data_IF_709282217365
#
_entry.id   IF_709282217365
#
_cell.length_a   1.000
_cell.length_b   1.000
_cell.length_c   1.000
_cell.angle_alpha   90.00
_cell.angle_beta   90.00
_cell.angle_gamma   90.00
#
_symmetry.space_group_name_H-M   'P 1'
#
loop_
_entity.id
_entity.type
_entity.pdbx_description
1 polymer ?
#
# COMPACT_ATOMS: atom_id res chain seq x y z
N UNK A 1 -14.70 13.85 17.31
CA UNK A 1 -13.75 13.08 17.49
C UNK A 1 -14.20 11.80 17.13
N UNK A 2 -12.99 10.86 16.18
CA UNK A 2 -13.78 8.95 16.19
C UNK A 2 -12.24 8.87 16.65
N UNK A 3 -12.72 7.24 17.24
CA UNK A 3 -12.02 6.39 17.19
C UNK A 3 -12.31 5.15 16.60
N UNK A 4 -10.98 4.50 15.68
CA UNK A 4 -11.02 3.49 15.52
C UNK A 4 -9.93 2.15 15.96
N UNK A 5 -10.71 1.17 16.14
CA UNK A 5 -9.78 -0.20 16.35
C UNK A 5 -9.50 -0.86 15.23
N UNK A 6 -8.21 -0.57 14.70
CA UNK A 6 -7.80 -0.76 13.56
C UNK A 6 -8.35 -3.00 13.56
N UNK A 7 -8.01 -3.60 14.52
CA UNK A 7 -8.05 -4.87 14.24
C UNK A 7 -9.62 -5.56 14.00
N UNK A 8 -10.40 -4.26 14.29
CA UNK A 8 -12.35 -4.24 14.62
C UNK A 8 -12.76 -4.43 13.00
N UNK A 9 -11.67 -3.63 12.31
CA UNK A 9 -12.08 -3.20 10.70
C UNK A 9 -12.12 -4.63 9.67
N UNK A 10 -13.09 -5.08 9.19
CA UNK A 10 -12.92 -6.42 8.40
C UNK A 10 -11.92 -5.67 7.24
N UNK A 11 -11.23 -7.14 6.73
CA UNK A 11 -10.55 -7.04 5.50
C UNK A 11 -11.57 -7.61 4.62
N UNK A 12 -10.83 -6.91 3.16
CA UNK A 12 -11.52 -7.40 1.87
C UNK A 12 -10.45 -7.78 1.13
N UNK A 13 -10.79 -8.39 -0.05
CA UNK A 13 -9.90 -8.59 -1.16
C UNK A 13 -10.15 -7.71 -2.06
N UNK A 14 -8.81 -7.34 -2.40
CA UNK A 14 -8.47 -6.49 -3.13
C UNK A 14 -8.73 -7.20 -4.60
N UNK A 15 -8.60 -6.76 -5.87
CA UNK A 15 -9.21 -7.11 -6.64
C UNK A 15 -6.92 -7.58 -7.20
N UNK A 16 -7.07 -8.53 -8.20
CA UNK A 16 -5.55 -8.80 -8.79
C UNK A 16 -5.85 -9.11 -10.05
N UNK A 17 -4.67 -8.91 -10.47
CA UNK A 17 -4.16 -8.65 -11.95
C UNK A 17 -2.90 -9.32 -12.32
N UNK A 18 -2.61 -10.44 -13.45
CA UNK A 18 -1.65 -10.47 -14.16
C UNK A 18 -0.93 -9.07 -14.51
N UNK A 19 0.20 -9.85 -14.75
CA UNK A 19 0.89 -9.11 -15.22
C UNK A 19 0.70 -8.57 -16.66
N UNK A 20 0.99 -7.25 -17.38
CA UNK A 20 0.71 -7.27 -18.52
C UNK A 20 -1.26 -6.98 -18.72
N UNK A 21 -1.82 -6.91 -17.64
CA UNK A 21 -2.97 -7.16 -17.85
C UNK A 21 -3.86 -5.82 -17.10
N UNK A 22 -3.10 -5.00 -17.08
CA UNK A 22 -4.18 -3.31 -16.35
C UNK A 22 -3.58 -3.63 -14.47
N UNK A 23 -4.71 -3.15 -13.68
CA UNK A 23 -4.71 -3.47 -12.25
C UNK A 23 -3.47 -3.36 -11.92
N UNK A 24 -3.79 -2.61 -10.45
CA UNK A 24 -2.82 -2.61 -9.62
C UNK A 24 -2.01 -3.72 -9.06
N UNK A 25 -2.84 -4.11 -8.12
CA UNK A 25 -2.12 -5.62 -7.50
C UNK A 25 -2.11 -6.59 -7.96
N UNK A 26 -0.68 -7.20 -8.12
CA UNK A 26 -0.64 -8.29 -8.63
C UNK A 26 0.13 -9.46 -7.74
N UNK A 27 0.38 -10.88 -8.19
CA UNK A 27 0.63 -12.05 -7.21
C UNK A 27 -0.14 -12.59 -6.45
N UNK A 28 0.03 -13.04 -5.62
CA UNK A 28 -0.70 -14.13 -4.58
C UNK A 28 -2.24 -13.58 -3.74
N UNK A 29 -2.13 -12.45 -3.46
CA UNK A 29 -3.36 -11.80 -2.74
C UNK A 29 -2.82 -10.21 -1.65
N UNK A 30 -3.72 -9.35 -2.08
CA UNK A 30 -4.04 -8.47 -1.15
C UNK A 30 -5.44 -8.04 -0.47
N UNK A 31 -4.89 -7.44 0.61
CA UNK A 31 -5.87 -7.58 1.26
C UNK A 31 -6.20 -5.91 1.65
N UNK A 32 -7.76 -5.32 1.94
CA UNK A 32 -7.87 -4.16 1.99
C UNK A 32 -8.42 -3.84 3.75
N UNK A 33 -8.00 -2.99 4.37
CA UNK A 33 -8.76 -2.25 5.59
C UNK A 33 -8.91 -0.86 5.39
N UNK A 34 -10.31 -0.07 5.03
CA UNK A 34 -10.50 1.21 4.74
C UNK A 34 -10.43 1.61 6.83
N UNK A 35 -9.61 2.09 7.23
CA UNK A 35 -9.84 2.82 8.59
C UNK A 35 -10.70 4.01 8.83
N UNK A 36 -10.02 4.65 7.63
CA UNK A 36 -10.94 5.74 7.76
C UNK A 36 -11.75 5.56 6.78
N UNK A 37 -13.28 6.38 6.59
CA UNK A 37 -14.05 6.01 5.53
C UNK A 37 -14.07 7.61 4.61
N UNK A 38 -14.60 7.52 3.50
CA UNK A 38 -14.47 9.14 2.87
C UNK A 38 -15.61 9.77 3.31
N UNK A 39 -15.05 10.90 3.73
CA UNK A 39 -15.76 11.89 4.53
C UNK A 39 -15.61 12.38 5.79
N UNK A 40 -14.58 11.32 6.07
CA UNK A 40 -14.35 11.59 8.30
C UNK A 40 -12.98 12.16 7.99
N UNK A 41 -12.10 12.62 6.88
CA UNK A 41 -11.41 13.82 7.09
C UNK A 41 -10.96 14.44 5.49
N UNK A 42 -11.20 16.00 6.00
CA UNK A 42 -10.72 16.97 4.86
C UNK A 42 -9.41 16.54 3.87
N UNK A 43 -8.58 16.01 4.53
CA UNK A 43 -6.39 15.98 4.97
C UNK A 43 -5.87 15.15 4.07
N UNK A 44 -6.64 13.57 4.84
CA UNK A 44 -6.25 12.43 4.43
C UNK A 44 -7.14 11.16 4.52
N UNK A 45 -6.47 10.52 3.99
CA UNK A 45 -6.61 8.96 3.56
C UNK A 45 -6.24 8.42 4.25
N UNK A 46 -6.57 7.04 5.10
CA UNK A 46 -6.29 6.30 6.25
C UNK A 46 -6.68 4.49 5.99
N UNK A 47 -5.47 4.01 5.33
CA UNK A 47 -6.26 2.42 5.44
C UNK A 47 -5.06 1.45 5.34
N UNK A 48 -5.12 0.09 5.25
CA UNK A 48 -4.30 -0.87 6.15
C UNK A 48 -4.33 -1.80 4.68
N UNK A 49 -3.07 -2.42 3.88
CA UNK A 49 -3.13 -3.15 2.57
C UNK A 49 -2.08 -4.26 3.37
N UNK A 50 -2.81 -5.81 3.29
CA UNK A 50 -1.74 -6.65 3.80
C UNK A 50 -1.63 -7.35 2.40
N UNK A 51 -0.57 -7.87 2.39
CA UNK A 51 0.42 -8.74 1.10
C UNK A 51 0.39 -9.92 1.59
N UNK A 52 0.08 -11.07 0.92
CA UNK A 52 0.23 -12.21 1.57
C UNK A 52 1.44 -12.43 0.49
N UNK A 53 2.56 -13.15 0.66
CA UNK A 53 3.46 -13.84 0.33
C UNK A 53 3.29 -14.28 -1.05
N UNK A 54 4.66 -13.15 -1.64
CA UNK A 54 4.31 -12.91 -3.25
C UNK A 54 3.41 -11.93 -3.78
N UNK A 55 2.63 -11.05 -3.31
CA UNK A 55 2.09 -10.36 -3.57
C UNK A 55 2.69 -8.86 -3.42
N UNK A 56 2.14 -8.18 -4.78
CA UNK A 56 2.86 -6.55 -4.82
C UNK A 56 1.80 -5.70 -5.51
N UNK A 57 2.46 -4.71 -5.06
CA UNK A 57 1.89 -3.08 -6.65
C UNK A 57 2.46 -3.65 -7.96
N UNK A 58 2.19 -3.09 -8.52
CA UNK A 58 2.65 -2.68 -9.60
C UNK A 58 3.68 -1.35 -9.56
N UNK A 59 4.22 -1.10 -10.13
CA UNK A 59 4.62 0.50 -10.31
C UNK A 59 4.09 0.90 -10.63
N UNK A 60 3.77 2.54 -9.68
CA UNK A 60 2.88 3.22 -9.81
C UNK A 60 3.22 4.42 -8.80
N UNK A 61 2.37 5.75 -9.39
CA UNK A 61 3.17 6.80 -8.87
C UNK A 61 1.48 7.81 -8.29
N UNK A 62 2.08 8.28 -7.70
CA UNK A 62 0.68 9.59 -6.58
C UNK A 62 1.14 10.73 -6.65
N UNK A 63 0.19 11.80 -7.17
CA UNK A 63 0.13 13.21 -7.33
C UNK A 63 0.43 13.87 -6.10
N UNK A 64 0.40 13.17 -4.77
CA UNK A 64 0.74 13.86 -3.36
C UNK A 64 1.95 12.72 -2.69
N UNK A 65 2.16 12.72 -1.72
CA UNK A 65 3.29 12.04 -1.21
C UNK A 65 2.34 10.86 -0.02
N UNK A 66 3.12 9.81 -0.10
CA UNK A 66 2.59 9.01 0.35
C UNK A 66 3.13 8.43 2.22
N UNK A 67 2.57 8.25 3.12
CA UNK A 67 3.33 7.53 4.05
C UNK A 67 3.35 5.45 4.40
N UNK A 68 4.15 5.16 4.71
CA UNK A 68 3.76 3.99 4.81
C UNK A 68 4.04 3.46 6.17
N UNK A 69 3.39 2.80 7.26
CA UNK A 69 4.27 2.77 8.55
C UNK A 69 3.69 1.25 8.27
N UNK A 70 4.66 0.28 9.12
CA UNK A 70 4.90 -1.02 8.76
C UNK A 70 4.47 -1.66 10.53
N UNK A 71 3.27 -1.93 10.26
CA UNK A 71 2.90 -2.70 11.88
C UNK A 71 3.21 -4.44 11.67
N UNK A 72 3.41 -4.77 11.08
CA UNK A 72 3.96 -6.15 10.99
C UNK A 72 4.49 -6.90 9.58
N UNK A 73 5.33 -7.85 9.80
CA UNK A 73 6.23 -8.45 8.56
C UNK A 73 6.99 -8.13 8.25
N UNK A 74 7.43 -8.77 7.05
CA UNK A 74 8.43 -8.00 6.11
C UNK A 74 8.16 -8.14 4.40
N UNK A 75 8.78 -6.98 4.36
CA UNK A 75 8.01 -6.74 2.65
C UNK A 75 9.47 -5.78 1.87
N UNK A 76 9.16 -5.05 0.95
CA UNK A 76 9.90 -4.58 -0.17
C UNK A 76 9.27 -3.40 -0.23
N UNK A 77 9.87 -2.05 -0.75
CA UNK A 77 9.46 -1.32 -1.53
C UNK A 77 10.40 -0.75 -2.29
N UNK A 78 10.30 -0.42 -3.33
CA UNK A 78 11.01 -0.06 -4.35
C UNK A 78 11.18 0.85 -5.27
N UNK A 79 12.18 1.53 -5.83
CA UNK A 79 11.79 2.92 -7.05
C UNK A 79 12.55 2.17 -8.23
N UNK A 80 12.75 2.74 -9.25
CA UNK A 80 13.89 2.51 -10.39
C UNK A 80 14.53 2.55 -10.46
N UNK A 81 15.11 3.28 -8.93
CA UNK A 81 16.98 2.97 -8.88
C UNK A 81 17.43 2.07 -7.76
N UNK A 82 16.54 1.84 -6.68
CA UNK A 82 16.88 0.88 -5.03
C UNK A 82 15.63 -0.31 -5.06
N UNK A 83 16.02 -1.14 -4.33
CA UNK A 83 14.90 -0.97 -3.78
C UNK A 83 15.30 -1.95 -2.02
N UNK A 84 14.69 -1.61 -1.03
CA UNK A 84 14.42 -1.33 0.22
C UNK A 84 13.78 -2.70 1.09
N UNK A 85 14.40 -3.43 1.64
CA UNK A 85 13.78 -4.12 2.95
C UNK A 85 13.02 -3.62 3.58
N UNK A 86 11.56 -3.87 4.05
CA UNK A 86 11.38 -3.04 5.30
C UNK A 86 10.73 -4.05 6.11
N UNK A 87 10.76 -3.77 7.13
CA UNK A 87 9.97 -5.34 8.54
C UNK A 87 9.17 -3.94 9.38
N UNK A 88 8.59 -4.53 10.57
CA UNK A 88 7.81 -3.89 11.62
C UNK A 88 8.90 -2.77 12.37
N UNK A 89 7.88 -1.28 12.31
CA UNK A 89 8.49 -0.02 12.94
C UNK A 89 9.39 0.70 12.16
N UNK A 90 9.47 0.53 10.85
CA UNK A 90 9.62 1.18 9.68
C UNK A 90 8.50 2.14 9.33
N UNK A 91 9.26 3.05 9.30
CA UNK A 91 8.04 3.98 8.06
C UNK A 91 8.94 4.64 7.25
N UNK A 92 8.07 4.79 5.64
CA UNK A 92 8.94 5.14 4.53
C UNK A 92 8.04 6.24 3.96
N UNK A 93 8.52 7.04 3.88
CA UNK A 93 8.01 8.40 2.61
C UNK A 93 8.17 7.97 1.53
N UNK A 94 7.08 8.32 1.15
CA UNK A 94 7.36 8.22 -0.97
C UNK A 94 6.83 9.53 -1.07
N UNK A 95 8.03 10.58 -2.09
CA UNK A 95 6.83 11.72 -2.20
C UNK A 95 6.67 11.58 -3.65
N UNK A 96 5.60 12.84 -3.60
CA UNK A 96 4.80 12.57 -4.41
C UNK A 96 5.40 13.20 -6.05
N UNK A 97 5.08 11.76 -7.11
CA UNK A 97 5.65 11.54 -8.10
C UNK A 97 7.05 10.76 -8.58
N UNK A 98 7.17 10.16 -7.24
CA UNK A 98 8.17 9.07 -7.68
C UNK A 98 7.22 7.47 -7.81
N UNK A 99 8.05 7.14 -8.80
CA UNK A 99 7.57 5.87 -9.08
C UNK A 99 8.00 4.33 -8.12
N UNK A 100 7.31 4.11 -7.70
CA UNK A 100 7.46 3.06 -7.01
C UNK A 100 6.72 2.10 -6.79
N UNK A 101 7.22 0.44 -6.35
CA UNK A 101 6.36 -0.58 -5.76
C UNK A 101 6.48 -0.83 -4.18
N UNK A 102 5.21 -1.52 -3.89
CA UNK A 102 5.41 -1.93 -2.44
C UNK A 102 4.83 -3.51 -2.29
N UNK A 103 5.21 -4.13 -1.52
CA UNK A 103 4.47 -5.68 -1.52
C UNK A 103 5.47 -6.42 -0.57
N UNK A 104 5.39 -7.89 -0.61
CA UNK A 104 5.76 -8.94 0.06
C UNK A 104 6.97 -9.40 -0.90
N UNK A 105 7.60 -10.52 -0.48
CA UNK A 105 8.69 -11.54 -1.08
C UNK A 105 8.15 -13.00 -1.39
N UNK A 106 8.33 -13.67 -1.48
CA UNK A 106 7.45 -14.96 -2.12
C UNK A 106 8.11 -15.87 -0.65
N UNK A 107 8.85 -15.36 0.42
CA UNK A 107 8.74 -16.56 1.54
C UNK A 107 8.26 -15.39 2.54
N UNK A 108 7.69 -14.20 2.82
CA UNK A 108 7.26 -13.49 3.93
C UNK A 108 5.92 -12.56 3.13
N UNK A 109 5.07 -12.31 4.35
CA UNK A 109 3.92 -11.45 4.38
C UNK A 109 3.99 -10.14 4.54
N UNK A 110 3.30 -9.08 4.39
CA UNK A 110 3.64 -7.86 5.33
C UNK A 110 2.23 -7.45 5.50
N UNK A 111 2.34 -6.64 6.22
CA UNK A 111 1.12 -5.20 5.93
C UNK A 111 1.26 -4.34 5.85
N UNK A 112 1.34 -2.87 5.52
CA UNK A 112 1.33 -1.58 6.09
C UNK A 112 0.13 -0.41 5.95
N UNK A 113 0.46 0.26 6.98
CA UNK A 113 -0.69 1.20 7.04
C UNK A 113 -0.54 2.15 5.82
N UNK A 114 -1.14 2.82 5.05
CA UNK A 114 -1.29 4.03 4.25
C UNK A 114 -2.00 5.32 4.39
N UNK A 115 -1.05 6.27 4.88
CA UNK A 115 -1.38 7.62 4.70
C UNK A 115 -1.27 8.68 3.45
N UNK A 116 -2.30 9.10 2.92
CA UNK A 116 -2.13 10.05 1.85
C UNK A 116 -2.86 11.06 1.99
N UNK A 117 -2.58 12.25 1.35
CA UNK A 117 -3.46 13.20 1.03
C UNK A 117 -4.92 13.18 -0.17
N UNK A 118 -5.82 13.47 0.65
CA UNK A 118 -6.91 13.24 0.43
C UNK A 118 -6.79 13.36 -1.18
N UNK A 119 -7.78 13.16 -2.20
CA UNK A 119 -7.60 13.87 -3.45
C UNK A 119 -6.41 13.03 -4.72
N UNK A 120 -5.59 12.59 -3.80
CA UNK A 120 -4.56 12.18 -4.73
C UNK A 120 -4.48 10.99 -5.70
N UNK A 121 -4.06 11.62 -7.35
CA UNK A 121 -4.46 10.51 -7.84
C UNK A 121 -3.29 9.74 -8.37
N UNK A 122 -3.80 8.46 -8.37
CA UNK A 122 -2.52 6.91 -8.54
C UNK A 122 -2.57 6.82 -10.19
N UNK A 123 -1.25 7.07 -10.75
CA UNK A 123 -0.70 6.73 -12.14
C UNK A 123 -0.49 5.74 -12.23
N UNK A 124 -0.64 4.31 -13.00
CA UNK A 124 0.06 3.04 -12.72
C UNK A 124 0.89 3.26 -14.15
N UNK A 125 2.22 3.16 -13.94
CA UNK A 125 3.59 2.97 -14.73
C UNK A 125 3.36 1.47 -15.60
N UNK A 126 3.42 0.80 -14.43
CA UNK A 126 3.42 -0.78 -14.68
C UNK A 126 2.48 -1.45 -15.34
N UNK A 127 2.45 -1.93 -16.30
CA UNK A 127 1.05 -2.91 -16.93
C UNK A 127 0.36 -4.47 -16.18
#
# INVERSE_FOLDING_TARGET
>A
MKKVTMSSVRKTKAEMSALGSGGLMTGTQVWAQEILESGDSNDFTFGIRSFDAGARTKFHKHSGAQILIIPEGVGSVGTDNETLSIVEGDVVLIPAGENHFHGAPDATSMAHITIQKKGSVTEQTEA
#
